data_IF_175722083215
#
_entry.id   IF_175722083215
#
_cell.length_a   1.000
_cell.length_b   1.000
_cell.length_c   1.000
_cell.angle_alpha   90.00
_cell.angle_beta   90.00
_cell.angle_gamma   90.00
#
_symmetry.space_group_name_H-M   'P 1'
#
loop_
_entity.id
_entity.type
_entity.pdbx_description
1 polymer ?
#
# COMPACT_ATOMS: atom_id res chain seq x y z
N UNK A 1 -0.79 -41.79 72.10
CA UNK A 1 -1.18 -42.35 71.46
C UNK A 1 -1.13 -41.47 70.25
N UNK A 2 -0.39 -41.49 68.99
CA UNK A 2 0.11 -40.72 67.87
C UNK A 2 -0.94 -40.55 67.09
N UNK A 3 -0.66 -39.04 66.65
CA UNK A 3 -0.20 -38.83 64.81
C UNK A 3 -0.01 -37.09 64.67
N UNK A 4 1.01 -36.53 64.43
CA UNK A 4 1.08 -35.28 64.34
C UNK A 4 0.93 -35.10 62.52
N UNK A 5 0.10 -33.69 62.19
CA UNK A 5 -0.07 -33.24 60.86
C UNK A 5 0.09 -31.88 60.91
N UNK A 6 1.05 -31.01 60.60
CA UNK A 6 1.15 -29.94 60.36
C UNK A 6 0.81 -29.63 59.15
N UNK A 7 -0.12 -28.28 58.30
CA UNK A 7 -0.37 -27.24 58.00
C UNK A 7 -0.43 -25.80 58.33
N UNK A 8 0.05 -25.63 58.35
CA UNK A 8 -0.35 -23.88 58.66
C UNK A 8 -0.55 -23.03 57.29
N UNK A 9 -1.42 -22.56 56.96
CA UNK A 9 -1.70 -21.66 56.32
C UNK A 9 -2.48 -20.72 56.16
N UNK A 10 -1.65 -19.77 55.18
CA UNK A 10 -1.49 -18.08 55.87
C UNK A 10 -1.96 -17.79 54.83
N UNK A 11 -3.20 -17.13 55.39
CA UNK A 11 -4.36 -16.52 54.05
C UNK A 11 -4.22 -15.56 53.75
N UNK A 12 -3.18 -15.09 52.40
CA UNK A 12 -3.74 -13.58 51.87
C UNK A 12 -4.65 -13.14 50.55
N UNK A 13 -5.21 -12.58 51.16
CA UNK A 13 -6.81 -12.25 50.21
C UNK A 13 -6.80 -12.04 49.01
N UNK A 14 -8.02 -12.11 48.52
CA UNK A 14 -8.89 -11.31 47.52
C UNK A 14 -8.08 -11.80 45.98
N UNK A 15 -8.66 -12.82 45.22
CA UNK A 15 -9.29 -13.01 43.82
C UNK A 15 -10.88 -13.43 43.89
N UNK A 16 -11.66 -12.29 43.97
CA UNK A 16 -12.78 -12.50 43.66
C UNK A 16 -13.01 -11.63 42.25
N UNK A 17 -13.58 -12.23 41.30
CA UNK A 17 -14.87 -12.62 41.02
C UNK A 17 -14.74 -13.00 39.43
N UNK A 18 -15.87 -14.24 39.87
CA UNK A 18 -16.99 -14.29 39.35
C UNK A 18 -17.26 -13.91 37.69
N UNK A 19 -17.37 -14.23 36.58
CA UNK A 19 -18.41 -14.88 35.91
C UNK A 19 -18.12 -15.22 34.31
N UNK A 20 -18.19 -16.07 34.13
CA UNK A 20 -19.21 -17.02 32.85
C UNK A 20 -20.56 -16.64 32.37
N UNK A 21 -20.44 -16.09 30.84
CA UNK A 21 -21.24 -16.37 30.45
C UNK A 21 -21.89 -15.42 29.02
N UNK A 22 -22.24 -15.55 28.18
CA UNK A 22 -21.98 -15.46 26.78
C UNK A 22 -22.28 -14.43 25.60
N UNK A 23 -21.54 -14.66 24.94
CA UNK A 23 -21.92 -14.30 23.49
C UNK A 23 -21.86 -12.54 22.88
N UNK A 24 -20.86 -12.05 22.43
CA UNK A 24 -20.99 -11.22 21.22
C UNK A 24 -19.38 -11.45 20.27
N UNK A 25 -19.46 -11.98 19.63
CA UNK A 25 -19.13 -12.02 18.12
C UNK A 25 -18.76 -10.28 17.77
N UNK A 26 -17.74 -9.48 17.96
CA UNK A 26 -17.48 -8.24 17.34
C UNK A 26 -17.08 -8.45 15.73
N UNK A 27 -18.10 -8.45 15.26
CA UNK A 27 -17.78 -8.19 13.48
C UNK A 27 -17.32 -6.90 14.04
N UNK A 28 -16.62 -6.09 14.01
CA UNK A 28 -16.34 -4.64 13.63
C UNK A 28 -15.04 -4.78 12.88
N UNK A 29 -14.69 -3.78 11.52
CA UNK A 29 -14.13 -4.36 10.80
C UNK A 29 -12.69 -3.55 9.99
N UNK A 30 -11.53 -4.32 9.27
CA UNK A 30 -10.84 -4.07 8.94
C UNK A 30 -9.92 -2.43 9.23
N UNK A 31 -9.20 -2.53 10.84
CA UNK A 31 -8.83 -0.85 10.34
C UNK A 31 -8.77 -0.54 11.87
N UNK A 32 -7.07 -0.18 11.43
CA UNK A 32 -5.76 0.18 12.37
C UNK A 32 -5.11 -1.08 13.07
N UNK A 33 -4.38 -1.37 12.64
CA UNK A 33 -2.70 -1.67 13.49
C UNK A 33 -1.77 -1.07 12.45
N UNK A 34 -1.54 0.61 12.91
CA UNK A 34 -0.19 1.25 13.09
C UNK A 34 0.66 0.55 13.87
N UNK A 35 1.76 0.39 14.17
CA UNK A 35 3.07 -0.11 14.84
C UNK A 35 3.36 -1.19 15.19
N UNK A 36 4.24 -1.25 14.17
CA UNK A 36 6.02 -2.08 14.42
C UNK A 36 6.65 -1.26 12.97
N UNK A 37 7.41 0.00 14.35
CA UNK A 37 8.79 0.00 14.15
C UNK A 37 9.76 0.56 13.16
N UNK A 38 9.38 1.92 12.50
CA UNK A 38 11.31 2.01 11.44
C UNK A 38 11.09 1.24 10.07
N UNK A 39 10.02 1.52 9.19
CA UNK A 39 9.81 0.74 8.06
C UNK A 39 9.45 1.90 7.43
N UNK A 40 10.13 2.30 6.50
CA UNK A 40 10.22 3.45 5.34
C UNK A 40 8.64 3.91 4.70
N UNK A 41 8.58 4.92 5.38
CA UNK A 41 7.55 5.43 4.81
C UNK A 41 7.01 5.45 3.84
N UNK A 42 5.96 4.93 3.41
CA UNK A 42 5.09 5.17 1.93
C UNK A 42 4.76 6.79 1.49
N UNK A 43 5.36 6.83 0.58
CA UNK A 43 5.72 8.35 0.16
C UNK A 43 4.30 9.29 0.23
N UNK A 44 3.50 8.48 0.00
CA UNK A 44 2.21 9.09 -0.34
C UNK A 44 1.42 8.99 1.45
N UNK A 45 2.29 8.52 2.21
CA UNK A 45 1.90 8.58 3.63
C UNK A 45 2.79 9.59 4.51
N UNK A 46 3.51 9.97 3.81
CA UNK A 46 4.63 11.09 4.46
C UNK A 46 3.98 12.27 3.44
N UNK A 47 3.95 12.45 2.36
CA UNK A 47 3.38 13.37 1.55
C UNK A 47 1.86 13.68 1.80
N UNK A 48 1.25 14.39 2.51
CA UNK A 48 -0.53 15.04 2.94
C UNK A 48 -1.24 14.39 1.21
N UNK A 49 -0.70 14.14 0.46
CA UNK A 49 -1.64 14.05 -0.92
C UNK A 49 -2.22 12.81 -0.65
N UNK A 50 -3.47 13.34 -0.45
CA UNK A 50 -4.68 12.60 -0.86
C UNK A 50 -4.61 11.51 -2.64
N UNK A 51 -3.62 10.83 -2.30
CA UNK A 51 -3.43 9.54 -3.52
C UNK A 51 -3.74 8.64 -3.29
N UNK A 52 -5.16 7.78 -3.56
CA UNK A 52 -4.97 6.28 -3.50
C UNK A 52 -4.24 5.27 -3.91
N UNK A 53 -4.28 4.29 -3.29
CA UNK A 53 -3.61 3.21 -3.87
C UNK A 53 -3.92 2.31 -4.44
N UNK A 54 -3.10 1.61 -5.70
CA UNK A 54 -3.16 1.15 -6.79
C UNK A 54 -3.73 -0.10 -6.09
N UNK A 55 -4.67 -1.43 -6.48
CA UNK A 55 -4.97 -2.67 -6.47
C UNK A 55 -3.83 -3.58 -6.25
N UNK A 56 -4.02 -4.77 -5.91
CA UNK A 56 -2.70 -5.61 -6.29
C UNK A 56 -2.83 -6.62 -7.12
N UNK A 57 -3.98 -5.81 -8.32
CA UNK A 57 -3.75 -6.84 -9.54
C UNK A 57 -3.02 -5.57 -10.40
N UNK A 58 -3.58 -4.26 -10.21
CA UNK A 58 -2.90 -3.11 -10.70
C UNK A 58 -0.97 -3.36 -10.69
N UNK A 59 -0.46 -3.47 -8.88
CA UNK A 59 0.76 -3.77 -8.93
C UNK A 59 0.99 -5.16 -9.31
N UNK A 60 0.44 -6.41 -9.51
CA UNK A 60 0.79 -7.08 -10.26
C UNK A 60 1.22 -7.49 -12.08
N UNK A 61 0.44 -6.38 -12.66
CA UNK A 61 0.05 -6.13 -13.77
C UNK A 61 1.37 -5.12 -14.01
N UNK A 62 1.94 -4.05 -13.01
CA UNK A 62 3.11 -3.57 -13.45
C UNK A 62 4.18 -4.29 -13.18
N UNK A 63 4.15 -5.32 -12.25
CA UNK A 63 5.61 -6.36 -11.86
C UNK A 63 6.09 -6.82 -12.85
N UNK A 64 4.82 -7.59 -13.48
CA UNK A 64 4.97 -8.45 -14.81
C UNK A 64 5.26 -7.65 -16.00
N UNK A 65 5.40 -6.16 -16.08
CA UNK A 65 5.60 -5.25 -17.20
C UNK A 65 7.37 -4.62 -16.94
N UNK A 66 7.77 -4.85 -15.54
CA UNK A 66 8.69 -4.12 -15.34
C UNK A 66 10.38 -5.20 -15.19
N UNK A 67 10.86 -4.19 -15.92
CA UNK A 67 12.40 -5.22 -16.33
C UNK A 67 13.53 -4.62 -15.01
N UNK A 68 13.19 -4.32 -13.93
CA UNK A 68 13.75 -3.44 -13.29
C UNK A 68 13.60 -4.34 -11.62
N UNK A 69 12.73 -4.71 -11.93
CA UNK A 69 12.10 -5.34 -9.99
C UNK A 69 10.99 -5.23 -9.99
N UNK A 70 9.68 -6.05 -8.43
CA UNK A 70 8.67 -5.61 -8.72
C UNK A 70 8.27 -4.56 -8.08
N UNK A 71 6.69 -4.11 -8.86
CA UNK A 71 6.21 -3.13 -8.28
C UNK A 71 5.60 -3.36 -6.83
N UNK A 72 5.62 -2.59 -5.94
CA UNK A 72 4.91 -3.48 -4.21
C UNK A 72 4.40 -1.94 -3.55
N UNK A 73 4.59 -0.48 -3.88
CA UNK A 73 3.80 0.17 -3.93
C UNK A 73 3.35 1.08 -4.77
N UNK A 74 1.75 1.50 -5.40
CA UNK A 74 2.24 1.89 -6.38
C UNK A 74 0.55 3.53 -6.08
N UNK A 75 0.65 4.49 -6.78
CA UNK A 75 -0.54 5.22 -6.79
C UNK A 75 -1.15 5.79 -7.97
N UNK A 76 -2.37 5.83 -7.39
CA UNK A 76 -3.36 6.05 -8.31
C UNK A 76 -3.85 7.60 -8.32
N UNK A 77 -3.88 8.44 -10.04
CA UNK A 77 -4.49 9.87 -9.94
C UNK A 77 -5.36 9.75 -11.00
N UNK A 78 -6.56 10.32 -11.34
CA UNK A 78 -7.70 10.63 -12.18
C UNK A 78 -7.13 11.80 -13.26
N UNK A 79 -7.16 11.72 -14.45
CA UNK A 79 -6.81 12.67 -15.50
C UNK A 79 -6.89 12.72 -16.68
N UNK A 80 -7.14 13.43 -17.61
CA UNK A 80 -6.94 12.98 -19.18
C UNK A 80 -7.78 12.12 -19.59
N UNK A 81 -8.83 11.69 -18.88
CA UNK A 81 -9.79 10.63 -19.22
C UNK A 81 -9.76 9.79 -18.95
N UNK A 82 -8.90 9.55 -18.36
CA UNK A 82 -8.39 7.97 -17.58
C UNK A 82 -7.69 8.07 -16.38
N UNK A 83 -6.23 7.08 -16.23
CA UNK A 83 -5.83 7.20 -14.87
C UNK A 83 -4.44 7.13 -15.04
N UNK A 84 -3.55 7.61 -14.24
CA UNK A 84 -2.46 7.62 -14.00
C UNK A 84 -1.56 6.73 -12.84
N UNK A 85 -0.36 6.00 -13.07
CA UNK A 85 -0.14 5.18 -11.60
C UNK A 85 1.11 5.52 -11.95
N UNK A 86 1.73 6.10 -10.84
CA UNK A 86 3.22 6.85 -10.64
C UNK A 86 3.44 5.07 -10.07
N UNK A 87 4.59 4.22 -10.23
CA UNK A 87 5.54 3.23 -9.08
C UNK A 87 6.65 3.51 -9.19
N UNK A 88 7.18 3.08 -8.23
CA UNK A 88 8.99 3.38 -7.77
C UNK A 88 9.49 1.94 -8.64
N UNK A 89 11.02 2.38 -9.36
CA UNK A 89 11.32 1.63 -10.13
C UNK A 89 12.63 0.91 -9.57
N UNK A 90 12.68 -0.49 -8.99
CA UNK A 90 14.26 -1.12 -8.49
C UNK A 90 13.98 -2.37 -7.75
N UNK A 91 14.97 -3.10 -7.05
CA UNK A 91 15.12 -3.94 -6.72
C UNK A 91 14.18 -4.17 -5.35
N UNK A 92 13.90 -2.88 -4.64
CA UNK A 92 12.94 -3.28 -3.60
C UNK A 92 11.49 -2.86 -3.39
N UNK A 93 11.06 -2.17 -4.77
CA UNK A 93 10.11 -1.71 -5.47
C UNK A 93 8.86 -1.06 -4.46
N UNK A 94 9.38 -0.25 -3.81
CA UNK A 94 8.37 0.22 -2.68
C UNK A 94 9.30 1.97 -2.45
N UNK A 95 10.47 2.35 -2.69
CA UNK A 95 10.87 3.71 -2.95
C UNK A 95 11.88 3.26 -3.65
N UNK A 96 12.17 4.65 -4.45
CA UNK A 96 13.30 4.84 -5.59
C UNK A 96 12.85 6.45 -6.23
N UNK A 97 14.34 6.69 -6.22
CA UNK A 97 14.17 8.07 -7.24
C UNK A 97 14.18 8.14 -8.69
N UNK A 98 14.08 6.49 -9.05
CA UNK A 98 13.41 6.46 -10.78
C UNK A 98 11.52 6.35 -10.45
N UNK A 99 11.39 7.04 -10.63
CA UNK A 99 9.83 6.44 -10.70
C UNK A 99 9.02 6.55 -11.63
N UNK A 100 8.57 5.26 -12.37
CA UNK A 100 7.90 5.28 -13.49
C UNK A 100 6.34 5.48 -13.42
N UNK A 101 5.49 6.24 -14.28
CA UNK A 101 4.55 6.70 -14.46
C UNK A 101 3.75 5.48 -15.81
N UNK A 102 2.74 4.81 -15.69
CA UNK A 102 1.84 4.22 -16.54
C UNK A 102 0.16 4.98 -16.24
N UNK A 103 -0.27 4.53 -17.70
CA UNK A 103 -1.40 5.08 -17.64
C UNK A 103 -2.69 3.93 -18.33
N UNK A 104 -3.45 4.38 -18.02
CA UNK A 104 -4.99 3.37 -18.45
C UNK A 104 -6.59 4.12 -18.18
N UNK A 105 -7.12 3.19 -18.91
CA UNK A 105 -8.76 3.67 -19.14
C UNK A 105 -9.77 3.27 -18.21
N UNK A 106 -9.03 2.41 -17.50
CA UNK A 106 -9.82 1.85 -16.35
C UNK A 106 -9.32 2.00 -14.91
N UNK A 107 -10.15 2.54 -13.75
CA UNK A 107 -9.68 2.58 -12.36
C UNK A 107 -8.80 1.83 -11.55
N UNK A 108 -7.40 1.97 -11.61
CA UNK A 108 -6.30 0.87 -11.10
C UNK A 108 -6.20 0.53 -9.64
N UNK A 109 -7.37 1.68 -9.20
CA UNK A 109 -7.61 1.05 -7.51
C UNK A 109 -8.80 -0.09 -7.03
N UNK A 110 -9.55 -0.42 -8.57
CA UNK A 110 -10.01 -1.46 -8.53
C UNK A 110 -9.60 -2.59 -8.32
N UNK A 111 -10.37 -3.44 -7.55
CA UNK A 111 -9.66 -5.15 -7.15
C UNK A 111 -9.71 -6.10 -8.03
N UNK A 112 -10.75 -5.66 -9.15
CA UNK A 112 -10.95 -6.57 -10.59
C UNK A 112 -10.28 -5.77 -11.70
N UNK A 113 -9.20 -5.15 -11.25
CA UNK A 113 -8.49 -4.48 -12.39
C UNK A 113 -7.67 -5.81 -13.31
N UNK A 114 -8.24 -5.36 -15.34
CA UNK A 114 -7.39 -6.44 -15.60
C UNK A 114 -7.52 -5.74 -17.06
N UNK A 115 -6.98 -4.09 -16.92
CA UNK A 115 -6.81 -3.11 -18.28
C UNK A 115 -5.19 -3.41 -18.98
N UNK A 116 -5.24 -2.40 -19.73
CA UNK A 116 -3.51 -1.87 -20.33
C UNK A 116 -3.44 -1.03 -19.58
N UNK A 117 -1.80 -1.55 -19.36
CA UNK A 117 -1.05 -0.31 -18.74
C UNK A 117 0.03 -0.21 -19.49
N UNK A 118 0.05 1.50 -20.18
CA UNK A 118 0.70 2.21 -20.69
C UNK A 118 1.66 3.28 -20.48
N UNK A 119 3.54 2.51 -20.96
CA UNK A 119 3.74 3.71 -20.36
C UNK A 119 4.18 4.99 -20.86
N UNK A 120 4.17 6.13 -19.87
CA UNK A 120 3.78 7.59 -19.90
C UNK A 120 5.25 8.34 -20.38
N UNK A 121 5.93 8.29 -19.03
CA UNK A 121 7.36 9.12 -18.73
C UNK A 121 8.74 7.89 -19.66
N UNK A 122 9.93 8.46 -19.66
CA UNK A 122 10.57 7.95 -19.91
C UNK A 122 11.55 6.90 -18.90
N UNK A 123 11.29 6.89 -17.98
CA UNK A 123 11.50 5.97 -16.72
C UNK A 123 10.50 4.55 -16.71
N UNK A 124 9.43 4.53 -17.04
CA UNK A 124 8.16 3.79 -17.44
C UNK A 124 9.29 3.26 -18.79
N UNK A 125 9.06 3.65 -20.10
CA UNK A 125 9.39 2.98 -21.23
C UNK A 125 10.85 2.54 -21.18
N UNK A 126 11.79 2.66 -20.04
CA UNK A 126 13.07 2.35 -19.82
C UNK A 126 13.41 0.89 -19.41
N UNK A 127 12.46 0.93 -18.46
CA UNK A 127 12.12 -0.18 -17.46
C UNK A 127 11.11 -0.60 -17.01
N UNK A 128 10.66 -0.93 -18.67
CA UNK A 128 9.53 -2.04 -18.94
C UNK A 128 9.15 -2.39 -20.17
N UNK A 129 8.04 -3.12 -20.16
CA UNK A 129 7.90 -3.90 -21.55
C UNK A 129 6.69 -3.19 -21.81
N UNK A 130 6.16 -2.41 -21.24
CA UNK A 130 4.31 -1.63 -21.60
C UNK A 130 4.83 -0.47 -23.13
N UNK A 131 3.92 -1.00 -23.51
CA UNK A 131 3.68 -0.54 -24.69
C UNK A 131 3.58 1.12 -24.64
N UNK A 132 4.29 2.12 -25.17
CA UNK A 132 4.04 3.69 -25.07
C UNK A 132 2.74 3.98 -25.49
N UNK A 133 2.28 5.31 -24.42
CA UNK A 133 1.26 5.60 -24.25
C UNK A 133 0.85 6.39 -25.66
N UNK A 134 -0.13 6.69 -26.32
CA UNK A 134 -0.12 7.63 -27.68
C UNK A 134 -0.18 9.25 -26.65
N UNK A 135 0.46 10.34 -27.09
CA UNK A 135 0.90 11.31 -26.64
C UNK A 135 -0.01 12.01 -26.33
N UNK A 136 -1.24 12.47 -27.80
CA UNK A 136 -2.38 12.75 -27.26
C UNK A 136 -3.35 12.75 -26.11
N UNK A 137 -3.58 11.43 -25.88
CA UNK A 137 -4.58 10.74 -24.97
C UNK A 137 -3.75 11.03 -23.81
N UNK A 138 -2.66 10.58 -23.64
CA UNK A 138 -1.69 10.52 -22.30
C UNK A 138 -0.37 11.11 -22.10
N UNK A 139 -0.30 11.85 -21.05
CA UNK A 139 1.20 12.75 -21.58
C UNK A 139 2.12 13.02 -20.26
N UNK A 140 3.34 13.16 -19.94
CA UNK A 140 3.93 13.34 -19.01
C UNK A 140 3.85 14.69 -18.38
N UNK A 141 3.27 15.64 -19.75
CA UNK A 141 3.86 16.67 -19.14
C UNK A 141 2.65 17.69 -18.93
N UNK A 142 0.93 16.63 -18.72
CA UNK A 142 0.19 16.76 -18.24
C UNK A 142 0.52 17.43 -16.76
N UNK A 143 -0.91 18.25 -16.18
CA UNK A 143 -0.81 18.91 -14.58
C UNK A 143 -1.32 17.11 -13.68
N UNK A 144 -2.10 16.56 -14.46
CA UNK A 144 -2.60 14.91 -13.72
C UNK A 144 -1.66 14.34 -13.67
N UNK A 145 -0.54 13.90 -14.84
CA UNK A 145 0.58 13.36 -14.70
C UNK A 145 1.57 13.85 -13.48
N UNK A 146 1.87 14.99 -13.52
CA UNK A 146 3.15 15.77 -12.60
C UNK A 146 2.25 15.38 -11.56
N UNK A 147 0.79 15.81 -11.02
CA UNK A 147 0.72 15.32 -9.72
C UNK A 147 0.71 14.14 -9.39
N UNK A 148 0.90 13.23 -10.23
CA UNK A 148 0.60 11.52 -9.95
C UNK A 148 2.44 11.33 -9.81
N UNK A 149 3.16 11.91 -10.50
CA UNK A 149 4.48 11.73 -9.91
C UNK A 149 4.77 12.50 -8.49
N UNK A 150 4.00 13.40 -7.78
CA UNK A 150 3.98 13.79 -6.56
C UNK A 150 3.66 12.79 -5.50
N UNK A 151 2.97 12.12 -6.30
CA UNK A 151 2.16 11.16 -5.02
C UNK A 151 3.50 9.97 -4.22
N UNK A 152 4.48 9.95 -5.69
CA UNK A 152 5.29 8.74 -5.52
C UNK A 152 6.68 9.38 -5.10
N UNK A 153 6.71 10.81 -5.18
CA UNK A 153 8.34 10.92 -4.70
C UNK A 153 8.27 11.73 -3.26
N UNK A 154 8.93 11.52 -2.25
CA UNK A 154 8.81 12.59 -1.19
C UNK A 154 8.81 13.79 -1.41
N UNK A 155 8.30 14.59 -0.89
CA UNK A 155 8.20 15.96 -0.61
C UNK A 155 9.38 16.61 -0.20
N UNK A 156 10.39 16.93 -0.19
CA UNK A 156 11.54 17.66 0.72
C UNK A 156 10.75 19.22 1.23
N UNK A 157 10.43 18.93 2.10
CA UNK A 157 9.75 20.37 2.89
C UNK A 157 11.23 21.52 3.70
#
# INVERSE_FOLDING_TARGET
>A
MRSFGAVGIAIAAGLLLSACAPSAQNLDPAGDQNDAEDSRTNPAQANKNACDLASDNTLAALTDLSSSGPARVGWVAEGDGGWYVPAPLGEDGTLSDVVGLWATDKDPADKSFDSTLYAVNGDAQSNSTAAKAAATTFTAESSAAKKAITCATETDD
#
